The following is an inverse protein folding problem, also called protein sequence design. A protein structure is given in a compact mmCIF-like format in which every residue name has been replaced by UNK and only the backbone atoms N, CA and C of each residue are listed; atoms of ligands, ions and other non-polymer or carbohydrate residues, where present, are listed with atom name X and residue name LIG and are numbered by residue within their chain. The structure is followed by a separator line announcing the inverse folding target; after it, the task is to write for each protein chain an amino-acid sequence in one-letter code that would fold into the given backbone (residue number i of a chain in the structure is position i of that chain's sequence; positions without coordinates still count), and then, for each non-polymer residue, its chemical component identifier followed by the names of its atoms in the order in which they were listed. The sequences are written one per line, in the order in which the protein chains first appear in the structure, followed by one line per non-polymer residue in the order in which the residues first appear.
data_IF_424951859459
#
_entry.id   IF_424951859459
#
_cell.length_a   1.000
_cell.length_b   1.000
_cell.length_c   1.000
_cell.angle_alpha   90.00
_cell.angle_beta   90.00
_cell.angle_gamma   90.00
#
_symmetry.space_group_name_H-M   'P 1'
#
loop_
_entity.id
_entity.type
_entity.pdbx_description
1 polymer ?
#
# COMPACT_ATOMS: atom_id res chain seq x y z
N UNK A 1 -8.03 37.43 -11.59
CA UNK A 1 -8.14 35.30 -11.16
C UNK A 1 -7.65 35.81 -9.60
N UNK A 2 -7.42 35.24 -8.54
CA UNK A 2 -6.63 35.13 -7.34
C UNK A 2 -5.74 34.50 -7.46
N UNK A 3 -4.65 35.35 -7.28
CA UNK A 3 -3.24 34.18 -6.67
C UNK A 3 -3.51 33.89 -5.86
N UNK A 4 -3.63 32.10 -5.52
CA UNK A 4 -4.21 31.81 -4.49
C UNK A 4 -3.60 29.87 -4.26
N UNK A 5 -3.48 29.22 -5.75
CA UNK A 5 -2.72 28.35 -5.35
C UNK A 5 -1.27 27.90 -5.46
N UNK A 6 -0.29 28.62 -4.58
CA UNK A 6 1.14 27.67 -4.67
C UNK A 6 0.87 27.24 -3.44
N UNK A 7 1.12 25.64 -3.96
CA UNK A 7 1.03 24.23 -3.72
C UNK A 7 2.57 24.21 -2.48
N UNK A 8 2.52 24.66 -1.45
CA UNK A 8 3.34 24.60 -0.43
C UNK A 8 3.09 23.25 0.32
N UNK A 9 3.51 21.88 -0.65
CA UNK A 9 3.54 20.77 0.53
C UNK A 9 4.35 20.90 2.17
N UNK A 10 3.33 21.20 2.78
CA UNK A 10 3.44 21.16 4.46
C UNK A 10 5.02 20.63 4.40
N UNK A 11 5.61 21.36 5.05
CA UNK A 11 7.45 20.70 5.67
C UNK A 11 7.22 19.58 6.39
N UNK A 12 5.95 20.16 7.38
CA UNK A 12 5.60 18.77 8.23
C UNK A 12 5.23 17.35 8.23
N UNK A 13 4.84 17.30 6.51
CA UNK A 13 3.65 16.30 6.10
C UNK A 13 5.03 15.75 5.29
N UNK A 14 6.25 16.52 4.52
CA UNK A 14 7.36 15.86 3.96
C UNK A 14 8.44 15.19 4.81
N UNK A 15 8.50 16.13 6.29
CA UNK A 15 9.43 15.43 7.73
C UNK A 15 8.57 13.75 7.61
N UNK A 16 7.75 13.80 7.87
CA UNK A 16 6.41 12.63 8.51
C UNK A 16 6.89 11.78 6.90
N UNK A 17 6.76 12.15 5.39
CA UNK A 17 6.84 10.70 4.33
C UNK A 17 8.35 10.42 4.60
N UNK A 18 9.23 11.45 4.97
CA UNK A 18 10.85 11.10 5.05
C UNK A 18 10.96 9.96 6.00
N UNK A 19 10.34 10.15 7.05
CA UNK A 19 10.39 9.06 8.45
C UNK A 19 9.04 7.99 8.51
N UNK A 20 8.73 7.88 7.39
CA UNK A 20 7.49 7.00 7.26
C UNK A 20 6.60 6.75 8.06
N UNK A 21 6.16 8.10 8.74
CA UNK A 21 5.09 8.15 9.50
C UNK A 21 3.69 8.42 9.06
N UNK A 22 3.75 8.14 7.93
CA UNK A 22 2.27 8.53 7.14
C UNK A 22 1.69 6.83 6.82
N UNK A 23 0.65 6.55 6.67
CA UNK A 23 -0.16 5.50 5.74
C UNK A 23 -0.33 5.71 4.68
N UNK A 24 -0.06 4.20 3.83
CA UNK A 24 -0.32 4.15 2.33
C UNK A 24 -1.58 3.37 2.44
N UNK A 25 -2.36 3.87 1.21
CA UNK A 25 -3.68 3.34 1.36
C UNK A 25 -3.47 3.22 -0.58
N UNK A 26 -3.56 1.64 -0.78
CA UNK A 26 -3.55 1.44 -1.90
C UNK A 26 -4.73 0.29 -2.43
N UNK A 27 -5.80 0.95 -3.48
CA UNK A 27 -6.84 0.82 -3.53
C UNK A 27 -6.81 0.05 -4.71
N UNK A 28 -7.45 -1.19 -4.79
CA UNK A 28 -7.63 -2.01 -5.50
C UNK A 28 -6.61 -3.68 -5.44
N UNK A 29 -6.47 -4.42 -5.39
CA UNK A 29 -5.48 -5.55 -4.67
C UNK A 29 -5.28 -6.76 -5.69
N UNK A 30 -5.55 -6.61 -6.88
CA UNK A 30 -5.16 -7.21 -7.79
C UNK A 30 -3.84 -7.27 -7.93
N UNK A 31 -3.65 -7.39 -9.64
CA UNK A 31 -2.09 -7.99 -10.54
C UNK A 31 -1.18 -6.52 -10.05
N UNK A 32 -1.79 -4.78 -10.21
CA UNK A 32 -0.90 -4.17 -10.04
C UNK A 32 -0.39 -4.04 -8.55
N UNK A 33 -2.05 -3.98 -7.93
CA UNK A 33 -2.06 -3.42 -6.84
C UNK A 33 -1.29 -3.94 -5.35
N UNK A 34 -1.85 -5.86 -5.56
CA UNK A 34 -1.38 -6.36 -4.18
C UNK A 34 0.60 -6.50 -4.15
N UNK A 35 0.91 -6.12 -5.45
CA UNK A 35 2.28 -6.49 -5.49
C UNK A 35 2.77 -5.04 -4.90
N UNK A 36 2.60 -3.72 -5.38
CA UNK A 36 2.53 -2.18 -5.40
C UNK A 36 2.29 -1.99 -3.15
N UNK A 37 1.19 -2.78 -2.81
CA UNK A 37 1.25 -3.15 -1.61
C UNK A 37 2.27 -3.56 -0.42
N UNK A 38 2.51 -4.70 -0.95
CA UNK A 38 3.69 -5.36 -0.59
C UNK A 38 5.05 -4.61 -0.58
N UNK A 39 5.17 -4.22 -1.49
CA UNK A 39 6.37 -3.70 -2.27
C UNK A 39 6.93 -2.24 -1.14
N UNK A 40 6.02 -1.52 -0.58
CA UNK A 40 5.77 -0.38 0.26
C UNK A 40 5.74 -0.95 1.58
N UNK A 41 5.22 -1.53 1.86
CA UNK A 41 5.17 -2.83 3.20
C UNK A 41 6.44 -3.03 3.58
N UNK A 42 7.33 -4.18 2.80
CA UNK A 42 8.30 -4.66 2.62
C UNK A 42 10.09 -3.21 2.55
N UNK A 43 9.34 -2.18 2.28
CA UNK A 43 10.11 -0.92 2.37
C UNK A 43 9.95 -0.57 3.83
N UNK A 44 9.49 -1.33 4.19
CA UNK A 44 8.36 -0.43 6.06
C UNK A 44 7.44 0.38 6.25
N UNK A 45 7.06 1.19 5.03
CA UNK A 45 5.98 1.42 5.05
C UNK A 45 4.56 0.90 6.20
N UNK A 46 3.73 1.74 6.34
CA UNK A 46 2.35 0.79 7.21
C UNK A 46 1.69 1.01 5.84
N UNK A 47 1.19 -0.41 5.42
CA UNK A 47 0.00 0.51 4.33
C UNK A 47 -1.20 -0.24 4.72
N UNK A 48 -2.01 0.20 3.80
CA UNK A 48 -3.86 -0.34 3.65
C UNK A 48 -4.07 -1.09 2.48
N UNK A 49 -4.26 -2.06 2.09
CA UNK A 49 -4.98 -2.23 1.14
C UNK A 49 -6.33 -2.73 1.21
N UNK A 50 -7.39 -2.40 0.09
CA UNK A 50 -8.53 -1.76 -0.05
C UNK A 50 -8.91 -2.51 -1.35
N UNK A 51 -10.21 -3.07 -1.70
CA UNK A 51 -10.24 -3.89 -2.74
C UNK A 51 -12.00 -4.04 -2.52
N UNK A 52 -12.94 -3.79 -3.35
CA UNK A 52 -14.06 -4.24 -3.05
C UNK A 52 -14.74 -5.73 -3.26
N UNK A 53 -13.59 -6.65 -3.70
CA UNK A 53 -14.18 -7.82 -3.20
C UNK A 53 -13.68 -8.44 -2.28
N UNK A 54 -14.60 -8.78 -1.31
CA UNK A 54 -14.30 -9.52 -0.11
C UNK A 54 -13.66 -10.64 -0.29
N UNK A 55 -14.22 -11.50 -1.07
CA UNK A 55 -13.56 -12.82 -1.47
C UNK A 55 -11.94 -12.88 -1.50
N UNK A 56 -11.99 -11.70 -2.34
CA UNK A 56 -9.87 -11.27 -2.19
C UNK A 56 -9.36 -11.08 -1.47
N UNK A 57 -10.46 -10.21 -0.56
CA UNK A 57 -9.58 -9.33 0.80
C UNK A 57 -9.50 -10.80 1.27
N UNK A 58 -10.57 -11.64 1.72
CA UNK A 58 -10.33 -12.93 2.73
C UNK A 58 -9.13 -13.80 2.16
N UNK A 59 -9.04 -14.07 0.56
CA UNK A 59 -8.04 -14.91 0.31
C UNK A 59 -6.85 -14.36 0.84
N UNK A 60 -6.35 -13.18 0.79
CA UNK A 60 -5.22 -12.36 1.10
C UNK A 60 -4.86 -12.23 2.84
N UNK A 61 -6.10 -12.16 3.18
CA UNK A 61 -5.42 -12.02 5.00
C UNK A 61 -5.53 -13.62 5.45
N UNK A 62 -5.87 -14.44 4.46
CA UNK A 62 -5.54 -16.23 4.77
C UNK A 62 -4.09 -16.13 4.42
N UNK A 63 -3.06 -15.27 3.82
CA UNK A 63 -2.18 -15.76 2.96
C UNK A 63 -1.55 -16.14 1.93
N UNK A 64 -2.97 -16.39 0.89
CA UNK A 64 -2.67 -16.53 -0.34
C UNK A 64 -3.15 -15.48 -1.12
N UNK A 65 -2.50 -15.35 -2.50
CA UNK A 65 -2.55 -14.77 -3.63
C UNK A 65 -3.56 -15.34 -4.12
N UNK A 66 -4.09 -14.26 -5.36
CA UNK A 66 -5.20 -14.64 -6.32
C UNK A 66 -4.37 -14.63 -7.38
N UNK A 67 -3.69 -14.84 -8.02
CA UNK A 67 -2.50 -15.30 -8.98
C UNK A 67 -0.92 -15.30 -9.07
N UNK A 68 -0.28 -16.05 -9.59
CA UNK A 68 1.11 -16.17 -9.95
C UNK A 68 1.92 -15.40 -9.99
N UNK A 69 2.69 -15.21 -9.50
CA UNK A 69 3.78 -14.39 -9.45
C UNK A 69 5.01 -15.05 -8.92
N UNK A 70 6.46 -15.13 -9.32
CA UNK A 70 7.34 -15.31 -8.25
C UNK A 70 7.44 -14.55 -7.04
N UNK A 71 7.63 -15.24 -6.07
CA UNK A 71 7.62 -14.46 -4.12
C UNK A 71 7.08 -13.59 -3.76
N UNK A 72 5.83 -13.42 -5.09
CA UNK A 72 5.02 -13.14 -3.97
C UNK A 72 3.87 -13.20 -2.89
N UNK A 73 3.78 -14.78 -2.43
CA UNK A 73 3.36 -15.71 -1.63
C UNK A 73 4.45 -15.59 -0.21
N UNK A 74 5.70 -15.45 -0.70
CA UNK A 74 6.48 -15.07 0.57
C UNK A 74 5.92 -13.61 1.00
N UNK A 75 6.52 -13.01 -0.02
CA UNK A 75 6.88 -11.62 0.92
C UNK A 75 5.17 -11.20 0.93
N UNK A 76 3.94 -11.72 0.38
CA UNK A 76 2.93 -11.37 1.44
C UNK A 76 2.52 -12.36 2.79
N UNK A 77 2.89 -13.24 2.97
CA UNK A 77 3.28 -14.37 4.18
C UNK A 77 4.51 -12.97 5.35
N UNK A 78 5.69 -12.34 4.68
CA UNK A 78 6.25 -11.42 5.42
C UNK A 78 5.81 -10.42 6.03
N UNK A 79 4.77 -9.82 5.36
CA UNK A 79 4.26 -8.07 5.47
C UNK A 79 2.82 -8.64 6.23
N UNK A 80 1.93 -9.85 6.30
CA UNK A 80 0.91 -9.88 6.79
C UNK A 80 1.17 -10.39 8.09
N UNK A 81 0.45 -9.17 9.15
CA UNK A 81 0.48 -9.43 10.12
C UNK A 81 -0.79 -8.16 10.70
#
# INVERSE_FOLDING_TARGET
MPAGVVNAVDARLIEQVKRKQVRIAVIGMGHVGLPTALGFASLGWTVLGVDSSEPLISMIQAGRVPFYEPGLDELLKQQLG
#
